data_IF_888268564768
#
_entry.id   IF_888268564768
#
_cell.length_a   1.000
_cell.length_b   1.000
_cell.length_c   1.000
_cell.angle_alpha   90.00
_cell.angle_beta   90.00
_cell.angle_gamma   90.00
#
_symmetry.space_group_name_H-M   'P 1'
#
loop_
_entity.id
_entity.type
_entity.pdbx_description
1 polymer ?
#
# COMPACT_ATOMS: atom_id res chain seq x y z
N UNK A 1 -15.68 -6.55 7.11
CA UNK A 1 -15.70 -7.25 5.71
C UNK A 1 -14.58 -6.66 5.50
N UNK A 2 -13.41 -7.30 4.50
CA UNK A 2 -12.24 -6.59 3.88
C UNK A 2 -12.46 -5.65 3.31
N UNK A 3 -11.72 -4.59 3.33
CA UNK A 3 -11.91 -3.66 2.63
C UNK A 3 -11.22 -3.92 1.42
N UNK A 4 -12.05 -4.37 0.10
CA UNK A 4 -11.14 -4.64 -1.07
C UNK A 4 -10.14 -3.20 -1.70
N UNK A 5 -9.06 -3.52 -1.72
CA UNK A 5 -7.83 -2.55 -2.23
C UNK A 5 -7.98 -2.09 -3.76
N UNK A 6 -7.95 -1.02 -3.63
CA UNK A 6 -8.26 -0.35 -4.87
C UNK A 6 -6.35 -0.45 -5.70
N UNK A 7 -5.90 -0.60 -6.65
CA UNK A 7 -5.43 -0.58 -7.42
C UNK A 7 -5.11 0.47 -8.07
N UNK A 8 -4.43 1.76 -8.17
CA UNK A 8 -3.85 2.59 -8.66
C UNK A 8 -2.74 2.93 -9.90
N UNK A 9 -2.57 3.49 -10.60
CA UNK A 9 -1.42 3.66 -11.20
C UNK A 9 -0.52 4.93 -10.56
N UNK A 10 0.21 4.94 -10.16
CA UNK A 10 0.59 6.15 -9.69
C UNK A 10 1.76 6.68 -10.50
N UNK A 11 1.78 7.83 -11.40
CA UNK A 11 2.63 8.68 -11.93
C UNK A 11 3.93 9.55 -11.07
N UNK A 12 5.07 8.71 -10.43
CA UNK A 12 6.57 8.86 -10.09
C UNK A 12 7.81 9.41 -10.33
N UNK A 13 8.14 10.78 -10.06
CA UNK A 13 9.47 10.44 -10.86
C UNK A 13 10.30 9.40 -10.09
N UNK A 14 10.96 8.73 -11.16
CA UNK A 14 11.89 7.40 -11.04
C UNK A 14 12.79 7.66 -9.93
N UNK A 15 13.25 8.73 -9.73
CA UNK A 15 14.41 9.15 -8.94
C UNK A 15 13.67 8.73 -7.45
N UNK A 16 12.80 9.43 -7.40
CA UNK A 16 11.75 9.39 -5.82
C UNK A 16 11.11 7.95 -5.54
N UNK A 17 10.99 7.01 -6.90
CA UNK A 17 10.63 5.76 -6.39
C UNK A 17 11.47 5.08 -6.07
N UNK A 18 13.06 5.20 -6.73
CA UNK A 18 14.24 4.34 -6.02
C UNK A 18 14.60 4.57 -4.90
N UNK A 19 14.07 5.85 -4.26
CA UNK A 19 14.53 6.42 -3.31
C UNK A 19 13.67 5.93 -2.38
N UNK A 20 12.29 5.44 -2.42
CA UNK A 20 11.40 4.91 -1.70
C UNK A 20 11.42 3.31 -1.59
N UNK A 21 11.49 2.63 -3.05
CA UNK A 21 12.31 1.35 -2.64
C UNK A 21 13.31 1.32 -2.16
N UNK A 22 14.46 1.73 -1.69
CA UNK A 22 15.85 1.78 -1.28
C UNK A 22 15.09 1.92 0.26
N UNK A 23 14.94 2.48 0.57
CA UNK A 23 13.98 3.04 2.16
C UNK A 23 13.19 1.89 2.25
N UNK A 24 12.09 1.08 1.47
CA UNK A 24 11.59 0.01 1.64
C UNK A 24 12.53 -1.37 1.93
N UNK A 25 13.42 -1.45 1.17
CA UNK A 25 14.40 -2.72 1.15
C UNK A 25 15.19 -2.56 2.93
N UNK A 26 15.47 -1.75 3.24
CA UNK A 26 16.09 -0.99 4.85
C UNK A 26 15.47 -1.60 5.72
N UNK A 27 14.15 -1.33 5.61
CA UNK A 27 12.75 -1.57 6.65
C UNK A 27 12.17 -2.87 6.56
N UNK A 28 12.23 -3.99 5.75
CA UNK A 28 12.45 -5.19 5.64
C UNK A 28 10.71 -5.31 4.95
N UNK A 29 10.15 -4.06 3.98
CA UNK A 29 8.42 -3.82 3.97
C UNK A 29 9.27 -4.03 2.21
N UNK A 30 7.36 -4.32 1.60
CA UNK A 30 7.48 -4.15 -0.10
C UNK A 30 7.56 -2.51 -0.23
N UNK A 31 7.87 -1.68 -1.55
CA UNK A 31 7.44 -0.57 -1.71
C UNK A 31 6.60 -0.11 -1.08
N UNK A 32 5.17 -0.94 -1.85
CA UNK A 32 3.45 -0.39 -1.53
C UNK A 32 3.33 -0.41 -0.01
N UNK A 33 3.95 -1.37 0.89
CA UNK A 33 3.87 -1.38 2.04
C UNK A 33 4.18 0.08 2.53
N UNK A 34 5.73 0.29 2.27
CA UNK A 34 6.20 1.47 2.53
C UNK A 34 5.40 2.93 1.89
N UNK A 35 4.94 3.07 0.83
CA UNK A 35 4.33 4.38 0.26
C UNK A 35 2.68 3.98 0.95
N UNK A 36 2.20 3.25 1.19
CA UNK A 36 1.17 3.20 2.54
C UNK A 36 1.16 3.31 3.88
N UNK A 37 2.19 3.26 4.69
CA UNK A 37 2.66 3.47 5.40
C UNK A 37 2.95 5.38 5.81
N UNK A 38 3.60 6.05 4.61
CA UNK A 38 3.70 7.05 4.70
C UNK A 38 2.33 8.27 4.28
N UNK A 39 1.98 7.31 3.71
CA UNK A 39 -0.01 8.43 3.28
C UNK A 39 -0.22 8.42 4.64
N UNK A 40 -0.21 7.28 5.30
CA UNK A 40 -1.21 7.19 6.44
C UNK A 40 -0.81 8.09 7.81
N UNK A 41 0.36 8.21 7.47
CA UNK A 41 1.17 9.25 8.59
C UNK A 41 1.41 10.12 8.05
N UNK A 42 1.62 10.96 6.77
CA UNK A 42 1.08 12.16 6.28
C UNK A 42 -0.68 12.70 6.22
N UNK A 43 -1.45 11.89 6.09
CA UNK A 43 -2.81 12.22 6.74
C UNK A 43 -3.24 12.03 8.46
N UNK A 44 -2.85 11.24 8.92
CA UNK A 44 -2.93 11.54 10.21
C UNK A 44 -1.61 12.86 10.64
N UNK A 45 -0.93 12.90 10.64
CA UNK A 45 0.02 14.16 11.13
C UNK A 45 -0.56 15.75 10.32
N UNK A 46 -1.87 15.31 9.14
CA UNK A 46 -2.16 16.70 8.72
C UNK A 46 -3.84 16.68 9.62
N UNK A 47 -4.16 15.60 10.49
CA UNK A 47 -5.47 15.82 10.88
C UNK A 47 -6.92 14.93 9.85
N UNK A 48 -6.48 14.56 8.67
CA UNK A 48 -6.93 14.14 7.54
C UNK A 48 -7.52 12.69 7.38
N UNK A 49 -7.07 11.54 8.31
CA UNK A 49 -6.80 9.83 8.68
C UNK A 49 -8.54 9.78 8.63
N UNK A 50 -9.23 9.34 7.76
CA UNK A 50 -10.40 8.67 8.06
C UNK A 50 -10.60 8.01 9.06
N UNK A 51 -12.03 8.06 9.76
CA UNK A 51 -11.83 7.06 10.84
C UNK A 51 -12.57 5.55 10.85
N UNK A 52 -12.34 5.51 9.72
CA UNK A 52 -12.96 4.00 9.37
C UNK A 52 -12.01 3.19 8.62
N UNK A 53 -11.05 4.22 8.44
CA UNK A 53 -9.37 3.32 7.97
C UNK A 53 -9.09 2.36 8.75
N UNK A 54 -9.07 0.78 7.84
CA UNK A 54 -9.08 -0.39 8.58
C UNK A 54 -7.38 -0.93 9.16
N UNK A 55 -7.20 -1.92 9.84
CA UNK A 55 -5.50 -2.09 9.93
C UNK A 55 -4.96 -2.31 8.81
N UNK A 56 -3.65 -2.08 9.02
CA UNK A 56 -2.77 -2.42 7.84
C UNK A 56 -2.36 -3.56 7.97
N UNK A 57 -2.44 -4.40 6.50
CA UNK A 57 -2.02 -5.75 6.75
C UNK A 57 -1.16 -6.43 7.26
N UNK A 58 -0.62 -7.56 8.03
CA UNK A 58 0.86 -7.64 8.47
C UNK A 58 1.48 -8.32 7.21
N UNK A 59 2.47 -8.17 7.08
CA UNK A 59 3.73 -9.21 5.93
C UNK A 59 3.20 -10.47 5.78
N UNK A 60 3.43 -11.01 4.87
CA UNK A 60 2.71 -12.55 4.27
C UNK A 60 1.96 -12.87 3.40
N UNK A 61 1.65 -14.18 3.19
CA UNK A 61 1.15 -14.73 1.97
C UNK A 61 -0.40 -13.95 2.05
N UNK A 62 -0.82 -13.31 0.61
CA UNK A 62 -1.99 -13.11 0.42
C UNK A 62 -3.26 -13.41 0.61
N UNK A 63 -4.15 -13.25 1.53
CA UNK A 63 -5.09 -14.31 1.10
C UNK A 63 -5.84 -14.97 0.25
N UNK A 64 -6.64 -15.62 -0.02
CA UNK A 64 -7.65 -16.87 -1.35
C UNK A 64 -7.97 -15.85 -1.82
N UNK A 65 -8.94 -14.88 -0.55
CA UNK A 65 -9.65 -13.41 -1.38
C UNK A 65 -8.91 -12.49 -2.45
N UNK A 66 -8.04 -12.39 -2.35
CA UNK A 66 -6.83 -11.36 -2.66
C UNK A 66 -6.56 -11.77 -4.02
N UNK A 67 -5.78 -12.96 -4.40
CA UNK A 67 -5.70 -13.99 -5.15
C UNK A 67 -6.65 -14.21 -6.33
N UNK A 68 -7.97 -14.08 -5.96
CA UNK A 68 -9.34 -13.97 -6.67
C UNK A 68 -9.42 -13.01 -7.83
N UNK A 69 -9.39 -11.66 -6.69
CA UNK A 69 -9.49 -10.13 -7.66
C UNK A 69 -8.55 -9.73 -8.24
N UNK A 70 -7.35 -10.50 -8.09
CA UNK A 70 -6.10 -10.31 -9.16
C UNK A 70 -6.06 -10.80 -10.55
N UNK A 71 -7.09 -12.07 -11.17
CA UNK A 71 -7.35 -12.80 -12.14
C UNK A 71 -8.46 -12.03 -12.80
N UNK A 72 -9.50 -11.48 -12.05
CA UNK A 72 -10.64 -11.10 -12.43
C UNK A 72 -10.29 -9.78 -13.23
N UNK A 73 -9.38 -9.06 -13.15
CA UNK A 73 -8.87 -7.70 -13.79
C UNK A 73 -7.85 -8.08 -14.68
N UNK A 74 -7.64 -8.65 -15.26
CA UNK A 74 -6.94 -8.94 -16.61
C UNK A 74 -7.59 -9.01 -18.03
N UNK A 75 -8.81 -9.06 -17.72
CA UNK A 75 -9.99 -8.96 -19.11
C UNK A 75 -9.78 -7.16 -19.59
#
# INVERSE_FOLDING_TARGET
MATERKKLLLRLDPAVHDALARWAAAELRSTNAQIEFLLRRALSEAGRLPRDVGAQRRPGRPSTKDKAADVETED
#
